data_IF_468685476673
#
_entry.id   IF_468685476673
#
_cell.length_a   1.000
_cell.length_b   1.000
_cell.length_c   1.000
_cell.angle_alpha   90.00
_cell.angle_beta   90.00
_cell.angle_gamma   90.00
#
_symmetry.space_group_name_H-M   'P 1'
#
loop_
_entity.id
_entity.type
_entity.pdbx_description
1 polymer ?
#
# COMPACT_ATOMS: atom_id res chain seq x y z
N UNK A 1 -20.93 -35.90 10.19
CA UNK A 1 -21.06 -34.63 9.93
C UNK A 1 -21.23 -34.53 8.62
N UNK A 2 -22.39 -33.37 8.81
CA UNK A 2 -22.71 -32.94 7.28
C UNK A 2 -21.73 -32.38 6.30
N UNK A 3 -21.12 -32.11 4.93
CA UNK A 3 -20.22 -31.16 4.89
C UNK A 3 -20.89 -29.90 4.61
N UNK A 4 -20.37 -28.87 5.00
CA UNK A 4 -20.67 -27.58 4.34
C UNK A 4 -21.08 -27.18 2.85
N UNK A 5 -22.20 -26.61 2.24
CA UNK A 5 -21.89 -26.75 1.08
C UNK A 5 -20.65 -24.89 0.62
N UNK A 6 -20.78 -25.23 -0.24
CA UNK A 6 -19.41 -24.05 -0.72
C UNK A 6 -20.08 -22.87 -0.05
N UNK A 7 -21.38 -22.71 -1.21
CA UNK A 7 -21.77 -21.15 -0.90
C UNK A 7 -21.65 -20.89 1.14
N UNK A 8 -21.99 -21.70 2.00
CA UNK A 8 -21.75 -21.51 3.28
C UNK A 8 -20.39 -21.66 3.59
N UNK A 9 -19.08 -21.93 3.26
CA UNK A 9 -17.75 -21.69 3.36
C UNK A 9 -17.61 -20.56 3.22
N UNK A 10 -17.73 -20.17 1.38
CA UNK A 10 -17.77 -18.64 1.25
C UNK A 10 -18.27 -17.73 1.97
N UNK A 11 -19.70 -17.80 2.18
CA UNK A 11 -19.99 -16.41 3.14
C UNK A 11 -19.42 -16.64 4.82
N UNK A 12 -18.84 -17.56 4.67
CA UNK A 12 -18.45 -18.06 6.52
C UNK A 12 -16.78 -16.99 5.97
N UNK A 13 -16.16 -17.53 5.60
CA UNK A 13 -14.91 -16.63 4.72
C UNK A 13 -15.05 -15.27 4.94
N UNK A 14 -16.16 -14.90 4.43
CA UNK A 14 -16.52 -13.29 4.01
C UNK A 14 -16.80 -12.68 5.17
N UNK A 15 -17.04 -13.35 6.24
CA UNK A 15 -17.71 -12.87 7.13
C UNK A 15 -16.23 -12.70 8.29
N UNK A 16 -15.16 -13.97 8.81
CA UNK A 16 -14.08 -14.24 8.88
C UNK A 16 -13.33 -12.77 8.70
N UNK A 17 -13.07 -12.81 7.04
CA UNK A 17 -12.41 -12.15 6.69
C UNK A 17 -12.71 -9.88 6.94
N UNK A 18 -14.28 -9.72 7.17
CA UNK A 18 -14.53 -9.00 7.18
C UNK A 18 -14.66 -8.27 9.11
N UNK A 19 -14.56 -9.25 9.57
CA UNK A 19 -14.69 -9.41 11.12
C UNK A 19 -13.01 -8.54 11.52
N UNK A 20 -11.97 -8.57 10.49
CA UNK A 20 -10.56 -8.26 10.82
C UNK A 20 -10.77 -6.89 9.87
N UNK A 21 -10.91 -6.19 9.73
CA UNK A 21 -11.22 -4.80 8.59
C UNK A 21 -11.24 -3.86 9.86
N UNK A 22 -10.05 -2.85 9.56
CA UNK A 22 -10.19 -1.68 10.42
C UNK A 22 -11.15 -0.85 9.98
N UNK A 23 -11.90 -0.32 10.71
CA UNK A 23 -13.17 0.77 10.10
C UNK A 23 -12.44 2.37 10.55
N UNK A 24 -11.19 2.74 10.89
CA UNK A 24 -10.57 3.49 10.90
C UNK A 24 -9.75 4.18 9.55
N UNK A 25 -8.87 2.52 9.92
CA UNK A 25 -7.87 3.14 8.54
C UNK A 25 -7.66 2.12 7.34
N UNK A 26 -8.85 1.50 7.26
CA UNK A 26 -8.97 0.32 6.07
C UNK A 26 -8.09 -0.63 6.32
N UNK A 27 -8.42 -1.77 5.83
CA UNK A 27 -7.65 -2.54 5.28
C UNK A 27 -8.06 -3.64 6.81
N UNK A 28 -6.36 -4.70 6.94
CA UNK A 28 -6.88 -5.70 7.52
C UNK A 28 -5.95 -5.57 8.64
N UNK A 29 -6.14 -6.64 9.57
CA UNK A 29 -5.14 -6.82 10.91
C UNK A 29 -5.41 -7.16 12.03
N UNK A 30 -4.44 -7.67 12.65
CA UNK A 30 -4.95 -8.55 14.23
C UNK A 30 -4.84 -7.22 14.97
N UNK A 31 -5.55 -6.82 16.05
CA UNK A 31 -6.05 -5.83 17.05
C UNK A 31 -4.93 -6.11 18.17
N UNK A 32 -4.75 -7.15 18.20
CA UNK A 32 -4.21 -8.34 19.65
C UNK A 32 -2.58 -8.04 19.09
N UNK A 33 -1.91 -8.00 18.17
CA UNK A 33 -0.86 -7.37 17.84
C UNK A 33 -0.72 -5.73 17.70
N UNK A 34 -1.42 -5.09 18.10
CA UNK A 34 -0.82 -4.13 17.49
C UNK A 34 -1.81 -3.10 16.28
N UNK A 35 -1.91 -3.56 15.26
CA UNK A 35 -1.45 -3.76 14.22
C UNK A 35 -0.44 -3.34 13.32
N UNK A 36 0.28 -3.93 14.09
CA UNK A 36 2.11 -3.98 13.33
C UNK A 36 2.58 -5.27 13.08
N UNK A 37 3.04 -5.42 12.06
CA UNK A 37 3.17 -4.39 10.64
C UNK A 37 1.90 -4.93 9.82
N UNK A 38 1.39 -4.07 9.35
CA UNK A 38 -0.27 -3.70 8.48
C UNK A 38 0.61 -3.90 6.88
N UNK A 39 0.01 -5.28 6.37
CA UNK A 39 0.23 -5.60 4.98
C UNK A 39 -0.74 -5.74 4.05
N UNK A 40 -0.58 -4.98 2.48
CA UNK A 40 -1.34 -5.22 1.94
C UNK A 40 -2.22 -6.43 1.77
N UNK A 41 -3.60 -6.57 1.60
CA UNK A 41 -4.55 -7.91 1.62
C UNK A 41 -4.78 -8.46 0.39
N UNK A 42 -3.73 -8.38 -0.87
CA UNK A 42 -4.20 -8.20 -2.28
C UNK A 42 -4.73 -9.19 -2.97
N UNK A 43 -4.45 -10.59 -1.82
CA UNK A 43 -5.40 -11.76 -2.41
C UNK A 43 -6.72 -11.41 -2.17
N UNK A 44 -7.39 -11.33 -0.92
CA UNK A 44 -8.50 -10.80 -0.54
C UNK A 44 -9.24 -9.80 -1.06
N UNK A 45 -8.42 -8.72 -1.83
CA UNK A 45 -9.01 -7.50 -1.91
C UNK A 45 -9.37 -7.64 -3.58
N UNK A 46 -8.80 -9.03 -4.33
CA UNK A 46 -8.63 -9.63 -5.80
C UNK A 46 -10.00 -10.42 -5.73
N UNK A 47 -9.58 -11.12 -4.34
CA UNK A 47 -11.12 -12.18 -4.40
C UNK A 47 -12.14 -11.24 -4.15
N UNK A 48 -12.80 -10.23 -3.21
CA UNK A 48 -13.78 -9.55 -3.53
C UNK A 48 -14.02 -8.82 -4.69
N UNK A 49 -13.05 -8.11 -5.64
CA UNK A 49 -13.00 -7.55 -6.31
C UNK A 49 -13.39 -7.80 -7.86
N UNK A 50 -13.43 -9.10 -8.68
CA UNK A 50 -12.85 -10.22 -9.24
C UNK A 50 -14.33 -11.27 -8.98
N UNK A 51 -14.78 -11.31 -7.98
CA UNK A 51 -16.15 -12.53 -7.84
C UNK A 51 -17.38 -11.26 -8.35
N UNK A 52 -17.99 -12.22 -8.81
CA UNK A 52 -19.13 -11.83 -9.21
C UNK A 52 -20.39 -11.37 -8.43
N UNK A 53 -20.26 -12.21 -7.26
CA UNK A 53 -21.54 -12.26 -6.04
C UNK A 53 -20.84 -11.99 -4.57
N UNK A 54 -20.11 -10.97 -5.04
CA UNK A 54 -19.11 -9.60 -3.71
C UNK A 54 -20.49 -9.10 -3.39
N UNK A 55 -21.05 -9.52 -1.79
CA UNK A 55 -21.75 -8.30 -0.76
C UNK A 55 -20.89 -7.00 -1.50
N UNK A 56 -22.23 -6.17 -1.25
CA UNK A 56 -22.21 -4.54 -1.11
C UNK A 56 -21.15 -4.12 -0.25
N UNK A 57 -21.13 -4.52 1.18
CA UNK A 57 -20.44 -4.35 2.42
C UNK A 57 -18.89 -4.75 1.68
N UNK A 58 -18.94 -5.95 1.36
CA UNK A 58 -16.94 -6.36 0.91
C UNK A 58 -16.59 -5.46 0.11
N UNK A 59 -17.18 -5.07 -1.08
CA UNK A 59 -16.52 -4.10 -1.98
C UNK A 59 -16.27 -2.94 -1.03
N UNK A 60 -17.62 -2.23 -0.49
CA UNK A 60 -17.11 -0.85 0.08
C UNK A 60 -15.59 -1.01 1.02
N UNK A 61 -15.43 -2.15 1.49
CA UNK A 61 -14.52 -2.19 2.67
C UNK A 61 -12.88 -2.43 1.58
N UNK A 62 -13.32 -3.38 0.47
CA UNK A 62 -12.13 -3.43 -0.59
C UNK A 62 -11.75 -2.04 -1.14
N UNK A 63 -13.11 -1.53 -1.90
CA UNK A 63 -13.11 0.21 -1.75
C UNK A 63 -12.28 0.75 -0.90
N UNK A 64 -12.81 1.29 0.30
CA UNK A 64 -11.89 1.91 1.59
C UNK A 64 -10.54 2.05 1.58
N UNK A 65 -9.91 0.08 1.08
CA UNK A 65 -8.71 -0.33 1.57
C UNK A 65 -7.82 0.06 0.79
N UNK A 66 -8.00 0.12 -0.90
CA UNK A 66 -7.22 0.39 -1.67
C UNK A 66 -6.98 2.28 -1.60
N UNK A 67 -8.13 2.87 -1.40
CA UNK A 67 -8.12 3.96 -1.40
C UNK A 67 -7.41 4.59 0.29
N UNK A 68 -7.22 3.81 0.83
CA UNK A 68 -6.54 4.02 1.96
C UNK A 68 -5.03 3.80 1.83
N UNK A 69 -4.71 3.04 1.31
CA UNK A 69 -3.47 2.68 0.56
C UNK A 69 -2.56 3.37 -0.08
N UNK A 70 -3.82 3.41 -1.08
CA UNK A 70 -3.06 4.58 -2.11
C UNK A 70 -2.49 6.34 -1.79
N UNK A 71 -3.58 6.63 -1.06
CA UNK A 71 -2.90 7.89 0.02
C UNK A 71 -2.19 7.88 0.78
N UNK A 72 -1.85 6.73 1.25
CA UNK A 72 -0.63 6.43 2.54
C UNK A 72 0.53 6.84 2.30
N UNK A 73 1.51 6.51 2.54
CA UNK A 73 2.98 6.44 2.59
C UNK A 73 3.08 5.41 2.34
N UNK A 74 2.48 3.93 2.21
CA UNK A 74 3.03 2.72 1.61
C UNK A 74 2.29 2.52 0.04
N UNK A 75 2.41 3.48 -0.43
CA UNK A 75 2.14 4.14 -1.88
C UNK A 75 3.12 5.19 -2.44
N UNK A 76 4.20 4.75 -3.32
CA UNK A 76 5.32 5.66 -3.87
C UNK A 76 4.81 6.82 -4.37
N UNK A 77 4.54 7.76 -3.64
CA UNK A 77 3.99 9.08 -4.59
C UNK A 77 4.61 9.65 -5.23
N UNK A 78 6.26 9.47 -5.60
CA UNK A 78 6.89 9.53 -6.68
C UNK A 78 7.28 8.94 -7.74
N UNK A 79 7.66 7.29 -7.66
CA UNK A 79 7.75 6.54 -8.76
C UNK A 79 7.35 5.99 -9.03
N UNK A 80 5.75 5.29 -8.04
CA UNK A 80 4.70 4.63 -7.78
C UNK A 80 5.60 3.17 -7.62
N UNK A 81 4.29 2.43 -7.67
CA UNK A 81 4.59 0.91 -6.90
C UNK A 81 3.56 1.17 -5.47
N UNK A 82 3.84 0.17 -4.40
CA UNK A 82 3.77 -0.24 -3.09
C UNK A 82 4.92 -0.98 -2.40
N UNK A 83 5.00 -0.41 -1.50
CA UNK A 83 6.28 -0.83 -0.43
C UNK A 83 5.29 -2.10 0.52
N UNK A 84 6.39 -3.10 0.71
CA UNK A 84 5.89 -4.21 1.20
C UNK A 84 4.45 -4.61 2.50
N UNK A 85 4.87 -3.49 3.08
CA UNK A 85 3.84 -3.36 4.62
C UNK A 85 4.36 -1.61 5.53
N UNK A 86 3.07 -1.30 5.49
CA UNK A 86 3.13 -0.48 6.68
C UNK A 86 3.78 -0.64 8.11
N UNK A 87 4.72 -0.16 8.80
CA UNK A 87 4.94 -0.55 10.12
C UNK A 87 3.88 -0.02 10.77
N UNK A 88 2.89 1.13 10.78
CA UNK A 88 1.88 1.43 11.28
C UNK A 88 0.47 0.92 10.77
N UNK A 89 -0.72 1.31 11.44
CA UNK A 89 -2.00 1.15 11.41
C UNK A 89 -2.95 2.03 10.05
N UNK A 90 -2.04 3.35 10.16
CA UNK A 90 -2.55 4.28 8.67
C UNK A 90 -1.94 4.25 8.03
N UNK A 91 -1.36 3.59 7.21
CA UNK A 91 -0.66 3.15 6.01
C UNK A 91 0.05 4.48 5.91
N UNK A 92 1.07 5.09 6.66
CA UNK A 92 1.85 6.39 6.87
C UNK A 92 3.38 6.06 6.41
N UNK A 93 4.18 5.06 7.37
CA UNK A 93 5.00 4.81 7.43
C UNK A 93 5.19 3.58 6.38
N UNK A 94 5.65 2.93 5.43
CA UNK A 94 6.41 1.68 5.08
C UNK A 94 7.81 0.85 5.53
N UNK A 95 7.88 0.13 5.17
CA UNK A 95 8.88 -0.73 4.88
C UNK A 95 9.43 -0.51 3.71
N UNK A 96 10.44 0.27 3.26
CA UNK A 96 10.52 0.18 2.32
C UNK A 96 10.94 -0.19 1.04
N UNK A 97 10.93 -2.06 1.37
CA UNK A 97 10.92 -2.76 0.41
C UNK A 97 9.93 -3.04 -0.32
N UNK A 98 10.04 -3.13 -1.82
CA UNK A 98 8.78 -3.49 -2.71
C UNK A 98 9.13 -4.57 -3.34
N UNK A 99 8.42 -5.58 -3.80
CA UNK A 99 7.83 -6.96 -4.34
C UNK A 99 7.32 -6.80 -5.58
N UNK A 100 8.40 -7.43 -6.58
CA UNK A 100 7.30 -7.96 -7.45
C UNK A 100 5.59 -8.62 -7.29
N UNK A 101 5.21 -9.75 -6.50
CA UNK A 101 4.61 -9.96 -6.56
C UNK A 101 2.99 -9.18 -6.00
N UNK A 102 3.61 -8.78 -4.58
CA UNK A 102 2.63 -7.46 -4.03
C UNK A 102 2.54 -6.18 -5.21
N UNK A 103 2.92 -6.19 -5.57
CA UNK A 103 2.90 -5.05 -7.00
C UNK A 103 1.91 -5.30 -8.44
N UNK A 104 2.40 -6.85 -8.53
CA UNK A 104 1.89 -7.04 -9.69
C UNK A 104 0.39 -7.60 -9.34
N UNK A 105 0.00 -8.07 -7.97
CA UNK A 105 -1.34 -8.35 -7.56
C UNK A 105 -1.97 -7.12 -7.16
N UNK A 106 -1.05 -5.92 -6.71
CA UNK A 106 -2.24 -5.16 -6.53
C UNK A 106 -2.72 -4.00 -7.41
N UNK A 107 -1.60 -3.85 -8.57
CA UNK A 107 -1.95 -3.42 -9.85
C UNK A 107 -3.07 -4.12 -10.22
N UNK A 108 -3.28 -5.43 -10.32
CA UNK A 108 -4.81 -6.03 -10.97
C UNK A 108 -5.69 -5.65 -10.19
N UNK A 109 -5.71 -5.34 -8.72
CA UNK A 109 -6.53 -5.09 -7.65
C UNK A 109 -7.17 -3.54 -7.97
N UNK A 110 -6.40 -2.77 -8.03
CA UNK A 110 -6.21 -1.11 -8.45
C UNK A 110 -7.02 -1.24 -9.54
N UNK A 111 -6.85 -2.07 -10.77
CA UNK A 111 -6.86 -2.04 -12.46
C UNK A 111 -8.93 -2.81 -12.11
N UNK A 112 -9.18 -3.51 -11.16
CA UNK A 112 -10.22 -4.25 -11.77
C UNK A 112 -11.28 -3.18 -10.15
N UNK A 113 -10.62 -2.76 -9.35
CA UNK A 113 -11.57 -1.67 -8.57
C UNK A 113 -12.20 -0.47 -9.70
N UNK A 114 -10.13 0.09 -10.11
CA UNK A 114 -11.31 1.26 -11.33
C UNK A 114 -11.91 0.82 -12.64
N UNK A 115 -12.46 -0.63 -12.70
CA UNK A 115 -13.29 -0.49 -13.64
C UNK A 115 -14.65 -0.34 -12.95
N UNK A 116 -14.59 -1.45 -11.71
CA UNK A 116 -16.07 -1.50 -10.91
C UNK A 116 -16.40 -0.08 -10.41
N UNK A 117 -15.78 0.36 -10.27
CA UNK A 117 -16.24 2.21 -9.34
C UNK A 117 -16.33 3.05 -10.25
N UNK A 118 -15.79 3.07 -11.13
CA UNK A 118 -15.42 4.37 -12.21
C UNK A 118 -14.85 5.19 -11.36
N UNK A 119 -13.50 4.74 -10.94
CA UNK A 119 -12.17 5.13 -10.12
C UNK A 119 -11.19 6.03 -11.09
N UNK A 120 -11.09 6.83 -11.58
CA UNK A 120 -9.84 7.41 -12.24
C UNK A 120 -8.92 7.60 -11.38
N UNK A 121 -8.96 7.56 -10.23
CA UNK A 121 -7.38 7.43 -9.00
C UNK A 121 -7.52 6.17 -8.95
N UNK A 122 -7.80 5.14 -9.04
CA UNK A 122 -7.50 3.46 -8.57
C UNK A 122 -7.00 3.21 -9.96
N UNK A 123 -7.45 3.70 -11.17
CA UNK A 123 -7.09 4.10 -12.80
C UNK A 123 -5.40 3.76 -12.85
N UNK A 124 -5.04 5.67 -12.39
CA UNK A 124 -3.79 6.08 -12.31
C UNK A 124 -3.17 5.14 -11.31
N UNK A 125 -3.66 4.80 -10.22
CA UNK A 125 -2.63 4.19 -9.03
C UNK A 125 -2.07 2.74 -9.84
N UNK A 126 -2.94 1.83 -10.76
CA UNK A 126 -2.89 0.49 -11.44
C UNK A 126 -1.76 1.02 -12.48
N UNK A 127 -1.61 2.18 -13.40
CA UNK A 127 -0.88 2.53 -14.33
C UNK A 127 0.05 3.08 -13.72
N UNK A 128 0.47 3.07 -12.39
CA UNK A 128 1.94 3.80 -12.00
C UNK A 128 2.25 2.51 -11.52
N UNK A 129 1.79 1.61 -11.26
CA UNK A 129 2.06 0.22 -10.61
C UNK A 129 2.71 -0.43 -11.58
N UNK A 130 2.19 -0.67 -12.74
CA UNK A 130 2.67 -1.19 -14.10
C UNK A 130 3.87 -0.40 -14.47
N UNK A 131 3.66 0.53 -14.45
CA UNK A 131 4.98 1.72 -15.17
C UNK A 131 6.05 1.43 -14.19
N UNK A 132 6.05 1.48 -12.94
CA UNK A 132 7.07 1.06 -11.68
C UNK A 132 7.86 -0.17 -12.50
N UNK A 133 6.93 -1.24 -11.97
CA UNK A 133 7.23 -3.02 -12.32
C UNK A 133 8.77 -3.02 -13.88
N UNK A 134 7.81 -2.25 -14.75
CA UNK A 134 8.55 -2.16 -16.46
C UNK A 134 9.57 -1.25 -16.09
N UNK A 135 9.47 -0.02 -15.29
CA UNK A 135 10.56 0.58 -15.19
C UNK A 135 12.18 -0.26 -14.28
N UNK A 136 11.63 -0.50 -12.95
CA UNK A 136 12.60 -0.71 -11.81
C UNK A 136 12.86 -2.50 -11.99
N UNK A 137 11.94 -3.42 -12.45
CA UNK A 137 12.42 -4.55 -12.18
C UNK A 137 12.15 -5.47 -13.21
N UNK A 138 11.75 -5.00 -14.68
CA UNK A 138 11.92 -5.90 -16.11
C UNK A 138 13.78 -5.38 -16.01
N UNK A 139 14.21 -6.55 -16.98
CA UNK A 139 15.46 -7.39 -17.35
C UNK A 139 15.65 -6.96 -18.87
N UNK A 140 17.09 -6.56 -19.03
CA UNK A 140 16.98 -6.68 -20.71
C UNK A 140 17.65 -8.25 -21.19
N UNK A 141 17.68 -8.70 -20.48
CA UNK A 141 17.58 -10.44 -20.89
C UNK A 141 16.25 -10.92 -20.72
N UNK A 142 15.03 -10.37 -20.69
CA UNK A 142 13.80 -10.53 -20.38
C UNK A 142 13.68 -11.53 -18.86
N UNK A 143 12.16 -11.24 -18.39
CA UNK A 143 11.66 -11.40 -17.52
C UNK A 143 12.41 -10.24 -16.04
N UNK A 144 11.74 -10.48 -15.03
CA UNK A 144 11.55 -9.18 -13.48
C UNK A 144 12.10 -9.77 -12.76
N UNK A 145 13.27 -8.79 -12.04
CA UNK A 145 13.57 -9.19 -10.56
C UNK A 145 12.53 -9.20 -9.85
N UNK A 146 12.78 -10.25 -8.62
CA UNK A 146 11.26 -10.57 -7.77
C UNK A 146 11.21 -9.05 -7.01
N UNK A 147 12.37 -8.25 -6.48
CA UNK A 147 11.94 -7.39 -5.60
C UNK A 147 12.86 -6.23 -5.57
N UNK A 148 12.67 -5.17 -5.44
CA UNK A 148 13.68 -4.01 -4.78
C UNK A 148 13.93 -3.49 -3.28
N UNK A 149 15.23 -4.12 -3.12
CA UNK A 149 16.03 -3.97 -1.31
C UNK A 149 15.37 -2.47 -1.17
N UNK A 150 14.91 -2.65 0.22
CA UNK A 150 14.75 -1.45 1.13
C UNK A 150 16.29 -0.71 1.54
N UNK A 151 17.00 -1.75 1.76
CA UNK A 151 18.53 -1.37 1.93
C UNK A 151 19.27 -0.68 1.09
N UNK A 152 20.29 0.03 1.08
CA UNK A 152 20.93 0.88 0.28
C UNK A 152 22.28 1.31 0.62
N UNK A 153 23.21 0.46 0.90
CA UNK A 153 24.83 0.32 1.83
C UNK A 153 24.55 0.54 3.24
N UNK A 154 23.31 -0.46 3.49
CA UNK A 154 23.22 -0.93 5.12
C UNK A 154 22.15 -0.09 5.75
N UNK A 155 21.84 1.25 5.48
CA UNK A 155 21.08 1.84 5.67
C UNK A 155 19.34 2.00 4.58
N UNK A 156 18.26 1.39 5.54
CA UNK A 156 16.98 1.53 5.40
C UNK A 156 16.38 2.57 4.39
N UNK A 157 15.70 2.69 3.32
CA UNK A 157 15.20 3.97 3.17
C UNK A 157 16.15 4.89 2.52
N UNK A 158 17.47 4.82 2.38
CA UNK A 158 18.70 6.16 2.45
C UNK A 158 18.46 6.66 1.02
N UNK A 159 17.79 5.78 -0.20
CA UNK A 159 17.44 6.55 -1.74
C UNK A 159 15.62 6.80 -1.96
N UNK A 160 14.58 6.85 -0.76
CA UNK A 160 13.91 7.21 -0.69
C UNK A 160 13.18 8.10 0.26
N UNK A 161 14.39 9.02 1.16
CA UNK A 161 14.17 9.83 2.19
C UNK A 161 14.76 10.88 1.91
N UNK A 162 14.70 11.72 2.08
CA UNK A 162 15.52 13.48 1.81
C UNK A 162 15.27 13.89 3.28
N UNK A 163 16.08 14.66 3.45
CA UNK A 163 15.95 15.83 4.60
C UNK A 163 15.42 16.75 4.58
N UNK A 164 14.80 17.51 5.33
CA UNK A 164 13.38 18.44 5.63
C UNK A 164 13.98 19.66 4.96
N UNK A 165 15.22 19.41 4.87
CA UNK A 165 15.87 21.03 4.77
C UNK A 165 16.60 21.26 3.16
N UNK A 166 16.73 19.65 2.96
CA UNK A 166 16.82 19.46 0.72
C UNK A 166 15.41 19.36 -0.08
N UNK A 167 14.23 19.14 1.05
CA UNK A 167 13.22 19.50 0.49
C UNK A 167 12.78 20.67 0.15
N UNK A 168 13.08 21.56 1.73
CA UNK A 168 12.76 23.62 1.36
C UNK A 168 13.45 23.89 0.23
N UNK A 169 14.37 23.44 0.04
CA UNK A 169 15.64 24.00 -0.25
C UNK A 169 14.56 24.39 -2.42
N UNK A 170 14.46 22.57 -2.54
CA UNK A 170 14.08 22.15 -3.86
C UNK A 170 12.70 22.43 -4.32
N UNK A 171 11.96 22.90 -3.57
CA UNK A 171 10.83 23.52 -3.81
C UNK A 171 10.36 24.62 -3.59
N UNK A 172 9.46 25.52 -4.42
CA UNK A 172 8.70 26.62 -3.98
C UNK A 172 8.29 26.68 -2.88
N UNK A 173 8.48 28.05 -2.24
CA UNK A 173 7.89 28.27 -0.73
C UNK A 173 7.11 28.31 -0.13
N UNK A 174 5.72 28.22 -1.39
CA UNK A 174 4.25 27.90 -1.09
C UNK A 174 4.41 26.79 -1.08
N UNK A 175 4.43 25.66 -2.17
CA UNK A 175 4.66 24.67 -2.90
C UNK A 175 5.46 23.56 -1.31
N UNK A 176 5.98 23.90 -1.23
CA UNK A 176 7.33 23.65 0.19
C UNK A 176 6.18 23.47 1.44
N UNK A 177 5.34 24.35 1.96
CA UNK A 177 4.51 24.74 3.13
C UNK A 177 2.94 23.44 2.54
N UNK A 178 2.83 23.68 1.47
CA UNK A 178 1.68 22.32 0.86
C UNK A 178 2.12 21.09 1.53
N UNK A 179 3.37 20.87 0.79
CA UNK A 179 3.90 19.60 0.80
C UNK A 179 4.22 18.95 2.65
N UNK A 180 4.98 19.97 3.05
CA UNK A 180 4.97 19.45 4.64
C UNK A 180 3.98 19.88 5.45
N UNK A 181 2.79 20.17 5.27
CA UNK A 181 1.64 20.17 6.03
C UNK A 181 0.90 18.77 5.83
N UNK A 182 0.52 18.31 4.07
CA UNK A 182 0.21 17.28 3.74
C UNK A 182 0.90 16.06 4.22
N UNK A 183 2.09 15.88 4.10
CA UNK A 183 3.03 14.75 4.57
C UNK A 183 3.41 14.94 6.28
N UNK A 184 3.24 15.63 6.68
CA UNK A 184 3.29 16.21 8.05
C UNK A 184 4.92 16.12 8.42
N UNK A 185 5.53 16.67 7.42
CA UNK A 185 7.12 16.92 7.44
C UNK A 185 7.21 17.60 8.71
N UNK A 186 8.64 17.28 9.65
CA UNK A 186 8.80 18.18 10.75
C UNK A 186 10.39 18.59 10.68
N UNK A 187 11.25 19.10 11.34
CA UNK A 187 12.29 19.57 11.28
C UNK A 187 13.48 18.12 10.81
N UNK A 188 12.91 17.55 12.12
CA UNK A 188 13.27 16.37 12.77
C UNK A 188 13.00 15.05 11.31
N UNK A 189 12.41 15.58 10.49
CA UNK A 189 11.60 14.63 9.92
C UNK A 189 10.58 13.49 10.23
N UNK A 190 10.05 12.81 9.59
CA UNK A 190 8.90 12.44 9.94
C UNK A 190 8.52 10.93 9.66
N UNK A 191 9.95 9.80 8.90
CA UNK A 191 10.01 8.88 9.20
C UNK A 191 10.53 8.18 10.11
N UNK A 192 9.97 7.12 10.81
CA UNK A 192 10.73 6.65 12.10
C UNK A 192 12.12 5.45 12.01
N UNK A 193 13.12 5.25 11.79
CA UNK A 193 13.70 4.52 11.72
C UNK A 193 13.30 2.87 12.57
N UNK A 194 13.39 2.00 12.05
CA UNK A 194 13.12 0.60 12.33
C UNK A 194 13.77 0.42 14.10
N UNK A 195 15.01 0.52 13.79
CA UNK A 195 16.07 -0.18 14.54
C UNK A 195 15.91 0.79 15.82
N UNK A 196 15.67 2.26 15.52
CA UNK A 196 16.27 3.44 16.64
C UNK A 196 15.58 3.90 17.29
N UNK A 197 14.07 3.80 16.34
CA UNK A 197 12.66 4.29 16.72
C UNK A 197 12.90 6.24 16.43
N UNK A 198 13.86 6.49 15.93
CA UNK A 198 14.29 7.97 16.30
C UNK A 198 13.69 8.98 14.88
N UNK A 199 12.92 9.78 14.83
CA UNK A 199 12.40 10.74 13.25
C UNK A 199 13.77 10.39 12.46
N UNK A 200 13.80 10.32 11.56
CA UNK A 200 14.42 10.40 10.42
C UNK A 200 14.00 10.92 9.26
N UNK A 201 15.09 11.23 7.70
CA UNK A 201 14.37 12.39 6.92
C UNK A 201 14.44 13.86 7.33
#
# INVERSE_FOLDING_TARGET
PTEASDDALLALARHAIGARFDPVHAGYGDAQSGWRPKFPPHAELLWVLEGDDAPADALERARRTLEAMERGGIHDHVVGGFHRYSTDRAWVLPHFEKMLYDNALLGRAYAAAAKRFDAPRLARAARRTFAWIEAALHRPTGGYASSLDADTHGEEGLTITWPAEELRDLLPPDLAAVVFDLAAITVEGNVLDEATRRPTG
#
